data_IF_294227616372
#
_entry.id   IF_294227616372
#
_cell.length_a   1.000
_cell.length_b   1.000
_cell.length_c   1.000
_cell.angle_alpha   90.00
_cell.angle_beta   90.00
_cell.angle_gamma   90.00
#
_symmetry.space_group_name_H-M   'P 1'
#
loop_
_entity.id
_entity.type
_entity.pdbx_description
1 polymer ?
#
# COMPACT_ATOMS: atom_id res chain seq x y z
N UNK A 1 8.28 -6.71 -5.62
CA UNK A 1 7.14 -6.07 -6.52
C UNK A 1 6.79 -6.44 -7.86
N UNK A 2 7.87 -6.60 -8.90
CA UNK A 2 8.07 -6.56 -9.85
C UNK A 2 7.24 -8.50 -10.14
N UNK A 3 7.58 -8.98 -9.21
CA UNK A 3 7.12 -10.32 -9.68
C UNK A 3 5.64 -11.18 -8.63
N UNK A 4 5.42 -10.07 -8.60
CA UNK A 4 3.88 -9.84 -7.84
C UNK A 4 2.56 -9.97 -8.72
N UNK A 5 2.04 -10.44 -9.07
CA UNK A 5 0.88 -10.85 -10.34
C UNK A 5 0.16 -9.65 -10.12
N UNK A 6 -0.26 -9.50 -8.72
CA UNK A 6 -1.38 -8.46 -8.40
C UNK A 6 -0.83 -6.96 -8.78
N UNK A 7 0.53 -6.64 -8.69
CA UNK A 7 1.11 -5.50 -8.86
C UNK A 7 0.86 -4.75 -9.79
N UNK A 8 0.07 -3.89 -10.00
CA UNK A 8 -0.23 -3.25 -11.25
C UNK A 8 0.74 -2.27 -11.51
N UNK A 9 1.04 -1.38 -10.44
CA UNK A 9 2.27 -0.11 -10.32
C UNK A 9 2.81 -0.57 -9.09
N UNK A 10 4.32 -0.08 -9.01
CA UNK A 10 4.88 0.30 -7.87
C UNK A 10 6.23 1.68 -7.79
N UNK A 11 6.43 2.27 -7.59
CA UNK A 11 6.91 3.56 -7.68
C UNK A 11 7.30 4.38 -6.77
N UNK A 12 9.07 4.74 -6.38
CA UNK A 12 9.04 5.98 -5.53
C UNK A 12 9.17 7.56 -6.02
N UNK A 13 8.76 8.38 -5.26
CA UNK A 13 8.65 9.57 -5.67
C UNK A 13 8.99 10.74 -4.38
N UNK A 14 10.00 11.51 -4.15
CA UNK A 14 10.78 12.47 -3.49
C UNK A 14 10.80 13.56 -3.65
N UNK A 15 10.19 14.14 -2.12
CA UNK A 15 10.20 15.52 -2.06
C UNK A 15 11.08 15.81 -1.14
N UNK A 16 12.23 16.81 -1.30
CA UNK A 16 13.42 16.66 0.04
C UNK A 16 13.62 15.34 0.86
N UNK A 17 13.42 15.81 1.76
CA UNK A 17 14.11 14.52 2.74
C UNK A 17 12.70 13.28 3.15
N UNK A 18 11.66 13.50 1.90
CA UNK A 18 10.15 12.63 2.16
C UNK A 18 10.51 11.73 0.97
N UNK A 19 10.38 10.39 1.39
CA UNK A 19 10.30 9.37 0.08
C UNK A 19 8.49 8.77 0.47
N UNK A 20 7.83 9.07 -0.85
CA UNK A 20 6.74 8.29 -1.29
C UNK A 20 6.53 6.80 -2.25
N UNK A 21 6.28 6.04 -1.49
CA UNK A 21 5.93 4.45 -2.75
C UNK A 21 4.66 5.16 -2.61
N UNK A 22 4.42 4.94 -4.14
CA UNK A 22 3.06 5.05 -4.61
C UNK A 22 2.96 3.23 -5.30
N UNK A 23 2.11 2.28 -5.00
CA UNK A 23 1.60 1.36 -5.02
C UNK A 23 0.05 1.27 -4.98
N UNK A 24 -0.31 -0.05 -6.06
CA UNK A 24 -1.57 -0.04 -6.34
C UNK A 24 -1.47 -1.63 -7.21
N UNK A 25 -2.48 -2.19 -6.79
CA UNK A 25 -2.82 -3.59 -6.78
C UNK A 25 -4.00 -4.23 -7.26
N UNK A 26 -4.76 -4.98 -8.07
CA UNK A 26 -5.73 -5.41 -8.74
C UNK A 26 -6.50 -6.06 -7.54
N UNK A 27 -6.15 -6.22 -6.44
CA UNK A 27 -7.10 -6.77 -4.69
C UNK A 27 -6.64 -6.00 -3.61
N UNK A 28 -7.18 -6.25 -2.66
CA UNK A 28 -6.63 -6.56 -1.07
C UNK A 28 -5.93 -7.95 -0.51
N UNK A 29 -6.06 -8.64 -1.12
CA UNK A 29 -4.87 -10.11 -1.19
C UNK A 29 -4.21 -9.58 -2.02
N UNK A 30 -3.69 -8.79 -3.26
CA UNK A 30 -2.43 -8.44 -3.74
C UNK A 30 -1.91 -7.72 -3.05
N UNK A 31 -2.15 -6.62 -2.19
CA UNK A 31 -1.70 -5.97 -0.75
C UNK A 31 -1.46 -6.82 0.10
N UNK A 32 -2.16 -8.22 0.39
CA UNK A 32 -1.59 -8.58 1.93
C UNK A 32 -0.63 -10.09 1.52
N UNK A 33 -0.62 -9.93 0.04
CA UNK A 33 0.67 -10.68 -0.43
C UNK A 33 2.15 -9.63 -0.31
N UNK A 34 1.91 -9.06 -0.93
CA UNK A 34 3.04 -8.07 -1.29
C UNK A 34 3.69 -7.56 0.48
N UNK A 35 2.79 -7.27 1.32
CA UNK A 35 3.40 -6.88 2.75
C UNK A 35 3.92 -7.93 3.18
N UNK A 36 3.69 -9.96 3.05
CA UNK A 36 4.43 -10.84 3.10
C UNK A 36 5.55 -10.62 2.34
N UNK A 37 5.48 -9.95 0.97
CA UNK A 37 6.93 -10.28 0.39
C UNK A 37 8.04 -9.44 0.74
N UNK A 38 7.07 -7.82 1.28
CA UNK A 38 8.55 -6.91 1.45
C UNK A 38 8.67 -6.66 3.14
N UNK A 39 8.14 -7.67 3.87
CA UNK A 39 7.68 -7.72 5.07
C UNK A 39 9.86 -7.64 5.77
N UNK A 40 10.60 -8.42 5.46
CA UNK A 40 11.78 -7.91 5.66
C UNK A 40 12.60 -7.13 4.99
N UNK A 41 12.78 -6.38 4.11
CA UNK A 41 13.05 -5.19 3.32
C UNK A 41 12.49 -4.09 3.51
N UNK A 42 11.13 -4.10 4.22
CA UNK A 42 10.38 -2.91 5.05
C UNK A 42 11.02 -2.88 6.65
N UNK A 43 11.03 -4.33 6.98
CA UNK A 43 11.57 -3.77 8.80
C UNK A 43 13.29 -3.73 8.13
N UNK A 44 14.14 -3.38 7.52
CA UNK A 44 15.25 -2.46 7.34
C UNK A 44 15.09 -1.20 7.20
N UNK A 45 14.30 -0.79 6.17
CA UNK A 45 14.09 0.18 5.73
C UNK A 45 13.59 0.95 6.74
N UNK A 46 12.82 0.62 7.95
CA UNK A 46 12.17 1.36 8.70
C UNK A 46 12.98 1.58 10.18
N UNK A 47 14.25 0.33 10.19
CA UNK A 47 15.42 1.38 10.77
C UNK A 47 16.11 2.58 10.41
N UNK A 48 15.98 2.76 9.23
CA UNK A 48 16.65 3.77 8.69
C UNK A 48 15.85 5.44 8.32
N UNK A 49 14.30 5.13 8.38
CA UNK A 49 13.08 5.63 8.45
C UNK A 49 11.85 5.36 9.21
N UNK A 50 11.42 6.86 9.39
CA UNK A 50 9.81 6.61 9.86
C UNK A 50 8.57 6.69 8.65
N UNK A 51 8.37 5.69 8.62
CA UNK A 51 6.75 6.03 8.43
C UNK A 51 5.67 6.79 9.42
N UNK A 52 5.91 8.03 8.23
CA UNK A 52 4.89 8.84 8.51
C UNK A 52 3.71 9.21 8.36
N UNK A 53 3.20 8.10 7.07
CA UNK A 53 1.74 8.03 6.78
C UNK A 53 1.67 6.60 5.78
N UNK A 54 0.51 6.46 6.25
CA UNK A 54 0.18 5.19 5.23
C UNK A 54 -1.34 5.27 4.95
N UNK A 55 -1.49 5.31 3.29
CA UNK A 55 -3.20 5.80 3.05
C UNK A 55 -3.50 4.08 2.27
N UNK A 56 -4.53 3.83 2.31
CA UNK A 56 -5.47 2.94 1.42
C UNK A 56 -6.38 3.42 0.78
N UNK A 57 -6.39 3.34 -0.66
CA UNK A 57 -7.37 3.65 -1.38
C UNK A 57 -7.99 2.67 -1.99
N UNK A 58 -9.44 2.22 -1.37
CA UNK A 58 -9.93 1.44 -2.33
C UNK A 58 -11.43 1.06 -2.02
N UNK A 59 -12.41 0.30 -3.00
CA UNK A 59 -13.96 0.36 -2.54
C UNK A 59 -14.14 -0.51 -1.46
N UNK A 60 -15.13 -0.11 -0.25
CA UNK A 60 -15.27 -0.41 1.08
C UNK A 60 -15.42 -2.10 1.36
N UNK A 61 -15.64 -2.43 0.17
CA UNK A 61 -15.56 -4.05 0.24
C UNK A 61 -14.03 -4.82 0.02
N UNK A 62 -13.08 -3.94 -0.46
CA UNK A 62 -11.41 -4.15 -0.03
C UNK A 62 -11.33 -3.67 1.03
N UNK A 63 -11.49 -2.68 1.43
CA UNK A 63 -11.25 -1.81 2.71
C UNK A 63 -11.21 -2.73 3.84
N UNK A 64 -12.73 -3.68 4.03
CA UNK A 64 -12.99 -4.75 4.92
C UNK A 64 -12.02 -5.49 5.28
N UNK A 65 -11.37 -6.26 4.09
CA UNK A 65 -10.42 -6.76 4.32
C UNK A 65 -9.18 -6.44 5.10
N UNK A 66 -8.65 -5.24 4.55
CA UNK A 66 -8.03 -4.34 5.10
C UNK A 66 -7.35 -4.26 6.71
N UNK A 67 -8.82 -3.63 7.16
CA UNK A 67 -8.29 -3.30 8.14
C UNK A 67 -7.20 -3.74 9.24
N UNK A 68 -7.72 -5.25 9.57
CA UNK A 68 -7.81 -6.00 10.46
C UNK A 68 -5.93 -6.10 10.41
N UNK A 69 -5.23 -7.03 8.66
CA UNK A 69 -4.37 -6.79 8.89
C UNK A 69 -3.47 -5.96 8.24
N UNK A 70 -4.14 -4.50 8.43
CA UNK A 70 -3.24 -3.51 8.59
C UNK A 70 -3.18 -2.70 9.94
N UNK A 71 -4.31 -3.12 10.96
CA UNK A 71 -4.34 -2.32 12.29
C UNK A 71 -2.41 -1.87 12.78
N UNK A 72 -1.86 -2.63 13.08
CA UNK A 72 -0.46 -2.59 13.00
C UNK A 72 0.27 -1.56 12.58
N UNK A 73 -0.04 -0.94 11.83
CA UNK A 73 0.54 0.06 10.83
C UNK A 73 -0.47 1.07 10.88
N UNK A 74 -1.46 1.41 11.24
CA UNK A 74 -2.09 2.33 11.35
C UNK A 74 -2.44 3.79 10.21
N UNK A 75 -2.92 2.36 8.97
CA UNK A 75 -3.40 3.37 7.82
C UNK A 75 -4.32 4.44 7.81
N UNK A 76 -4.52 5.03 7.12
CA UNK A 76 -5.11 5.86 6.97
C UNK A 76 -6.28 5.24 5.55
N UNK A 77 -7.81 4.83 5.91
CA UNK A 77 -8.54 4.20 4.52
C UNK A 77 -9.48 5.54 4.31
N UNK A 78 -9.09 5.27 2.86
CA UNK A 78 -10.39 6.55 1.79
C UNK A 78 -10.94 5.15 1.18
N UNK A 79 -12.63 5.04 1.41
CA UNK A 79 -13.52 4.86 0.97
C UNK A 79 -13.48 5.04 -0.50
N UNK A 80 -13.50 4.43 -1.88
CA UNK A 80 -14.09 5.21 -3.19
C UNK A 80 -15.05 5.05 -3.21
N UNK A 81 -15.73 6.31 -3.53
CA UNK A 81 -17.43 6.80 -3.93
C UNK A 81 -17.87 7.29 -5.32
N UNK A 82 -16.47 7.96 -5.92
CA UNK A 82 -16.97 8.24 -7.34
C UNK A 82 -15.67 8.39 -8.23
N UNK A 83 -15.37 8.15 -9.41
CA UNK A 83 -14.29 8.41 -10.04
C UNK A 83 -14.58 8.21 -11.13
N UNK A 84 -13.49 7.89 -12.45
CA UNK A 84 -13.14 7.03 -13.91
C UNK A 84 -11.52 6.55 -13.43
N UNK A 85 -11.81 5.18 -13.89
CA UNK A 85 -10.31 4.56 -14.09
C UNK A 85 -10.62 3.86 -15.73
N UNK A 86 -9.48 4.74 -16.95
CA UNK A 86 -9.84 4.14 -18.08
C UNK A 86 -8.59 2.73 -17.62
N UNK A 87 -9.80 1.57 -18.57
CA UNK A 87 -9.58 0.24 -18.51
C UNK A 87 -8.14 0.45 -19.60
#
# INVERSE_FOLDING_TARGET
TRNEADCMHYAFSFSGNIAHCREGYASAEGILAHLDNVAEPLGEALKLAKLIRLEVHAPATEVEKLKAPLAALSPQFFVLEAGIRRQ
#
